data_IF_736237334090
#
_entry.id   IF_736237334090
#
_cell.length_a   1.000
_cell.length_b   1.000
_cell.length_c   1.000
_cell.angle_alpha   90.00
_cell.angle_beta   90.00
_cell.angle_gamma   90.00
#
_symmetry.space_group_name_H-M   'P 1'
#
loop_
_entity.id
_entity.type
_entity.pdbx_description
1 polymer ?
#
# COMPACT_ATOMS: atom_id res chain seq x y z
N UNK A 1 13.98 1.31 4.21
CA UNK A 1 13.21 0.63 3.64
C UNK A 1 13.05 -0.76 4.56
N UNK A 2 11.50 -1.53 4.28
CA UNK A 2 11.59 -2.70 5.18
C UNK A 2 10.46 -3.83 4.19
N UNK A 3 10.52 -4.57 4.42
CA UNK A 3 9.26 -6.05 3.87
C UNK A 3 7.90 -5.70 4.79
N UNK A 4 6.67 -5.42 3.86
CA UNK A 4 5.62 -5.47 4.52
C UNK A 4 4.65 -6.56 3.58
N UNK A 5 3.25 -6.40 3.93
CA UNK A 5 2.50 -7.48 2.89
C UNK A 5 1.42 -7.10 2.51
N UNK A 6 0.65 -7.14 1.68
CA UNK A 6 0.15 -6.50 0.60
C UNK A 6 -0.53 -7.42 0.04
N UNK A 7 -2.17 -7.28 0.29
CA UNK A 7 -3.38 -8.51 -0.68
C UNK A 7 -4.11 -7.04 -1.53
N UNK A 8 -3.49 -7.62 -3.06
CA UNK A 8 -3.76 -6.73 -4.23
C UNK A 8 -5.19 -7.56 -4.86
N UNK A 9 -5.35 -8.45 -4.32
CA UNK A 9 -6.47 -9.50 -4.77
C UNK A 9 -6.05 -10.84 -5.55
N UNK A 10 -4.55 -11.10 -5.61
CA UNK A 10 -4.22 -12.13 -5.87
C UNK A 10 -3.70 -12.86 -4.56
N UNK A 11 -3.99 -12.20 -2.94
CA UNK A 11 -3.65 -13.16 -1.87
C UNK A 11 -2.58 -12.27 -1.37
N UNK A 12 -2.33 -12.49 0.00
CA UNK A 12 -1.50 -11.74 0.75
C UNK A 12 0.04 -12.08 0.36
N UNK A 13 0.98 -11.04 -0.46
CA UNK A 13 2.48 -11.66 -0.82
C UNK A 13 3.28 -10.37 0.08
N UNK A 14 4.83 -10.12 -0.20
CA UNK A 14 5.33 -10.06 0.56
C UNK A 14 5.42 -8.35 -0.62
N UNK A 15 5.99 -7.18 0.24
CA UNK A 15 5.70 -5.94 -0.77
C UNK A 15 7.29 -5.10 -0.34
N UNK A 16 8.01 -4.71 -0.73
CA UNK A 16 9.16 -3.83 -0.24
C UNK A 16 8.90 -2.53 -0.14
N UNK A 17 9.13 -1.97 0.73
CA UNK A 17 8.30 -0.76 0.73
C UNK A 17 9.61 0.62 1.79
N UNK A 18 9.64 1.77 0.68
CA UNK A 18 10.30 2.42 1.36
C UNK A 18 9.71 3.67 1.63
N UNK A 19 10.20 4.04 3.75
CA UNK A 19 9.70 4.91 4.18
C UNK A 19 10.18 6.10 4.73
N UNK A 20 10.08 7.51 4.29
CA UNK A 20 10.96 8.51 4.25
C UNK A 20 10.16 9.58 5.12
N UNK A 21 10.15 10.20 6.51
CA UNK A 21 9.32 10.56 7.16
C UNK A 21 7.61 10.55 7.01
N UNK A 22 7.28 8.81 6.83
CA UNK A 22 6.31 8.52 6.35
C UNK A 22 4.95 9.12 7.58
N UNK A 23 3.93 9.48 6.64
CA UNK A 23 2.47 10.09 7.72
C UNK A 23 2.19 8.43 8.57
N UNK A 24 1.33 8.38 9.72
CA UNK A 24 0.60 7.17 10.06
C UNK A 24 -0.64 7.35 9.49
N UNK A 25 -1.40 6.24 9.23
CA UNK A 25 -2.97 6.35 8.91
C UNK A 25 -3.02 5.58 10.57
N UNK A 26 -3.88 6.71 11.20
CA UNK A 26 -4.25 6.58 12.66
C UNK A 26 -5.88 6.10 12.79
N UNK A 27 -6.76 6.21 11.72
CA UNK A 27 -7.73 5.63 11.38
C UNK A 27 -8.16 5.27 10.25
N UNK A 28 -9.50 4.17 9.63
CA UNK A 28 -9.90 3.98 8.50
C UNK A 28 -11.28 4.68 8.54
N UNK A 29 -11.99 5.02 7.29
CA UNK A 29 -13.20 4.77 7.02
C UNK A 29 -14.04 3.48 7.07
N UNK A 30 -15.61 3.61 6.97
CA UNK A 30 -15.87 2.26 6.96
C UNK A 30 -15.91 2.06 5.22
N UNK A 31 -15.63 2.65 4.35
CA UNK A 31 -15.56 2.56 2.93
C UNK A 31 -14.34 2.01 2.53
N UNK A 32 -13.29 2.54 3.06
CA UNK A 32 -11.77 2.47 3.33
C UNK A 32 -11.41 0.72 3.25
N UNK A 33 -10.89 0.32 2.08
CA UNK A 33 -10.20 -0.93 2.21
C UNK A 33 -8.63 -0.68 2.47
N UNK A 34 -8.16 -1.58 3.16
CA UNK A 34 -6.90 -1.73 3.64
C UNK A 34 -6.35 -3.17 3.07
N UNK A 35 -5.29 -2.40 2.10
CA UNK A 35 -4.39 -2.54 1.26
C UNK A 35 -3.37 -3.67 1.51
N UNK A 36 -2.13 -2.68 2.41
CA UNK A 36 -0.70 -3.18 2.83
C UNK A 36 -0.80 -2.75 4.37
N UNK A 37 -0.15 -3.67 4.95
CA UNK A 37 0.22 -3.86 6.23
C UNK A 37 1.89 -3.78 6.60
N UNK A 38 2.69 -2.90 7.27
CA UNK A 38 4.09 -2.93 7.99
C UNK A 38 4.10 -2.97 9.46
N UNK A 39 4.45 -3.63 10.43
CA UNK A 39 4.64 -4.04 11.39
C UNK A 39 2.83 -3.57 11.92
N UNK A 40 1.71 -4.33 11.96
CA UNK A 40 0.26 -3.98 12.05
C UNK A 40 0.16 -2.50 12.04
N UNK A 41 0.56 -1.56 10.99
CA UNK A 41 0.18 -0.68 11.03
C UNK A 41 -0.04 -0.95 9.08
N UNK A 42 -1.56 0.25 8.79
CA UNK A 42 -1.99 -0.24 7.43
C UNK A 42 -1.23 1.27 6.99
N UNK A 43 -0.51 0.72 5.81
CA UNK A 43 0.37 1.70 5.02
C UNK A 43 -0.23 1.79 3.42
N UNK A 44 -1.00 1.13 3.01
CA UNK A 44 -1.96 1.28 2.29
C UNK A 44 -2.94 0.74 1.98
N UNK A 45 -3.95 1.77 1.49
CA UNK A 45 -5.34 2.00 1.29
C UNK A 45 -6.16 2.28 0.12
N UNK A 46 -7.62 2.01 -0.13
CA UNK A 46 -8.44 2.60 -0.95
C UNK A 46 -9.39 2.92 -0.66
N UNK A 47 -10.29 3.67 -1.30
CA UNK A 47 -11.62 3.95 -1.40
C UNK A 47 -12.25 4.53 -2.75
N UNK A 48 -12.95 3.82 -3.32
CA UNK A 48 -13.25 3.87 -4.67
C UNK A 48 -12.37 3.85 -5.51
N UNK A 49 -12.17 5.16 -6.58
CA UNK A 49 -11.08 5.48 -7.45
C UNK A 49 -9.78 5.61 -6.84
N UNK A 50 -9.98 6.29 -5.47
CA UNK A 50 -8.71 6.84 -4.79
C UNK A 50 -7.24 5.43 -4.22
N UNK A 51 -6.27 5.76 -4.40
CA UNK A 51 -5.09 4.77 -3.90
C UNK A 51 -4.36 6.13 -2.92
N UNK A 52 -4.10 5.34 -2.13
CA UNK A 52 -3.05 6.12 -0.95
C UNK A 52 -2.06 5.10 -0.70
N UNK A 53 -0.93 5.49 -0.39
CA UNK A 53 0.38 4.95 0.51
C UNK A 53 1.08 5.65 1.14
N UNK A 54 1.72 5.42 2.15
CA UNK A 54 2.74 5.64 3.42
C UNK A 54 3.98 5.69 3.09
N UNK A 55 4.31 5.28 2.04
CA UNK A 55 5.73 4.82 1.18
C UNK A 55 5.63 4.52 -0.22
N UNK A 56 7.08 5.01 -0.55
CA UNK A 56 7.68 5.83 -2.20
C UNK A 56 7.79 4.39 -2.46
N UNK A 57 6.55 3.71 -3.60
CA UNK A 57 6.71 2.35 -4.33
C UNK A 57 7.69 3.24 -5.28
N UNK A 58 8.33 4.16 -5.57
CA UNK A 58 8.95 4.39 -6.72
C UNK A 58 10.30 4.71 -6.82
N UNK A 59 10.37 4.24 -5.03
CA UNK A 59 12.03 4.45 -4.81
C UNK A 59 12.46 2.65 -4.86
N UNK A 60 12.03 2.04 -5.67
CA UNK A 60 12.20 0.39 -5.22
C UNK A 60 11.67 -0.18 -6.95
N UNK A 61 12.96 -1.00 -7.48
CA UNK A 61 12.46 -1.89 -8.96
C UNK A 61 11.23 -2.60 -9.42
N UNK A 62 10.26 -2.36 -8.31
CA UNK A 62 9.37 -3.50 -7.99
C UNK A 62 8.44 -2.51 -8.56
N UNK A 63 7.56 -3.11 -9.84
CA UNK A 63 6.46 -2.19 -10.44
C UNK A 63 5.18 -2.43 -9.72
N UNK A 64 4.80 -3.57 -8.83
CA UNK A 64 3.81 -3.95 -8.31
C UNK A 64 2.33 -3.39 -7.84
N UNK A 65 2.87 -1.55 -7.08
CA UNK A 65 1.62 -0.76 -6.82
C UNK A 65 1.08 0.00 -7.88
N UNK A 66 2.54 0.00 -9.18
CA UNK A 66 2.23 0.93 -10.24
C UNK A 66 1.02 0.07 -11.44
N UNK A 67 1.28 -1.05 -11.18
CA UNK A 67 0.56 -1.96 -12.19
C UNK A 67 -0.40 -2.22 -11.54
N UNK A 68 -0.75 -2.06 -9.88
CA UNK A 68 -2.29 -2.57 -9.55
C UNK A 68 -3.24 -1.26 -9.86
N UNK A 69 -2.30 0.24 -9.53
CA UNK A 69 -3.18 1.66 -10.01
C UNK A 69 -3.39 1.48 -11.16
N UNK A 70 -2.21 1.05 -12.29
CA UNK A 70 -2.54 1.14 -13.36
C UNK A 70 -3.63 -0.05 -13.67
N UNK A 71 -4.25 -1.00 -13.30
CA UNK A 71 -5.62 -2.05 -13.75
C UNK A 71 -6.64 -1.52 -12.96
N UNK A 72 -6.62 -0.45 -12.16
CA UNK A 72 -7.63 0.16 -11.68
C UNK A 72 -8.49 1.04 -12.48
N UNK A 73 -7.85 1.25 -13.87
CA UNK A 73 -8.81 2.59 -14.86
C UNK A 73 -9.07 1.69 -15.93
#
# INVERSE_FOLDING_TARGET
>A
EGTGAADLGAGRAPLKMVFIRAPRIRRLGPAVTPLAWHQDECVMARQGSVLVAAFHPELTDETTVHRFFAGMV
#
